data_IF_073481868825
#
_entry.id   IF_073481868825
#
_cell.length_a   1.000
_cell.length_b   1.000
_cell.length_c   1.000
_cell.angle_alpha   90.00
_cell.angle_beta   90.00
_cell.angle_gamma   90.00
#
_symmetry.space_group_name_H-M   'P 1'
#
loop_
_entity.id
_entity.type
_entity.pdbx_description
1 polymer ?
#
# COMPACT_ATOMS: atom_id res chain seq x y z
N UNK A 1 12.47 -9.20 -2.30
CA UNK A 1 10.58 -8.18 -2.54
C UNK A 1 10.95 -7.19 -1.45
N UNK A 2 9.97 -5.58 -1.60
CA UNK A 2 9.72 -4.87 -0.67
C UNK A 2 8.54 -4.40 -0.73
N UNK A 3 7.63 -4.72 0.20
CA UNK A 3 6.12 -3.71 -0.13
C UNK A 3 6.45 -2.38 0.47
N UNK A 4 5.65 -1.27 -0.08
CA UNK A 4 5.29 -0.17 0.17
C UNK A 4 3.50 0.36 0.38
N UNK A 5 3.33 0.72 1.21
CA UNK A 5 2.05 1.18 1.01
C UNK A 5 1.96 2.90 0.48
N UNK A 6 1.47 3.24 -0.89
CA UNK A 6 1.19 4.56 -0.82
C UNK A 6 -0.07 4.52 -0.85
N UNK A 7 -0.31 5.73 -0.02
CA UNK A 7 -1.27 6.36 0.51
C UNK A 7 -1.28 7.45 -0.51
N UNK A 8 -2.54 8.61 -0.57
CA UNK A 8 -2.88 9.49 -1.49
C UNK A 8 -2.04 10.89 -1.46
N UNK A 9 -1.46 10.94 0.29
CA UNK A 9 -0.53 12.23 0.27
C UNK A 9 0.79 11.87 -0.23
N UNK A 10 1.03 10.57 -1.13
CA UNK A 10 2.24 10.93 -1.67
C UNK A 10 1.86 11.13 -2.96
N UNK A 11 0.65 11.37 -3.65
CA UNK A 11 0.23 11.61 -4.96
C UNK A 11 -0.23 12.67 -5.04
N UNK A 12 -1.03 13.45 -3.82
CA UNK A 12 -1.55 14.71 -3.84
C UNK A 12 -1.52 15.30 -2.36
N UNK A 13 -1.76 16.39 -2.12
CA UNK A 13 -2.45 17.25 -1.14
C UNK A 13 -3.25 16.93 0.23
N UNK A 14 -3.51 16.48 0.73
CA UNK A 14 -4.84 16.12 1.50
C UNK A 14 -4.88 17.06 2.55
N UNK A 15 -6.41 16.97 3.00
CA UNK A 15 -6.55 17.72 4.83
C UNK A 15 -6.05 17.40 5.33
N UNK A 16 -5.40 16.88 5.80
CA UNK A 16 -4.21 16.14 6.88
C UNK A 16 -2.89 16.18 6.37
N UNK A 17 -2.86 16.40 5.04
CA UNK A 17 -1.44 16.51 4.74
C UNK A 17 -1.23 17.78 3.71
N UNK A 18 -1.78 18.93 4.09
CA UNK A 18 -1.92 20.24 3.13
C UNK A 18 -0.57 20.59 2.19
N UNK A 19 0.57 20.25 2.63
CA UNK A 19 2.07 21.43 2.15
C UNK A 19 2.26 20.45 0.70
N UNK A 20 2.44 21.30 0.04
CA UNK A 20 2.83 20.78 -1.48
C UNK A 20 4.46 20.71 -1.29
N UNK A 21 5.12 21.47 -0.82
CA UNK A 21 6.80 21.19 -0.87
C UNK A 21 7.28 20.33 -0.22
N UNK A 22 6.27 20.14 1.26
CA UNK A 22 6.62 18.45 1.47
C UNK A 22 6.05 17.30 0.68
N UNK A 23 5.17 17.59 -0.04
CA UNK A 23 4.85 16.56 -1.01
C UNK A 23 5.59 16.17 -2.10
N UNK A 24 6.38 17.27 -2.67
CA UNK A 24 7.36 16.78 -3.78
C UNK A 24 8.57 16.24 -3.23
N UNK A 25 8.89 16.64 -2.45
CA UNK A 25 9.91 16.25 -1.03
C UNK A 25 9.72 14.99 -0.97
N UNK A 26 8.43 14.09 -0.75
CA UNK A 26 8.04 12.64 -0.57
C UNK A 26 8.25 12.37 -2.23
N UNK A 27 7.56 13.04 -3.04
CA UNK A 27 7.65 12.28 -4.27
C UNK A 27 9.27 11.90 -4.55
N UNK A 28 9.79 12.86 -4.25
CA UNK A 28 11.59 12.60 -4.82
C UNK A 28 12.03 11.61 -4.16
N UNK A 29 12.04 11.09 -2.89
CA UNK A 29 12.36 10.14 -1.87
C UNK A 29 11.65 9.06 -2.46
N UNK A 30 10.39 8.59 -2.80
CA UNK A 30 10.17 7.41 -3.17
C UNK A 30 10.49 7.12 -4.62
N UNK A 31 10.62 8.21 -5.91
CA UNK A 31 11.50 7.83 -6.80
C UNK A 31 13.27 7.93 -6.61
N UNK A 32 13.30 7.89 -5.64
CA UNK A 32 15.32 7.58 -4.56
C UNK A 32 14.70 6.38 -4.63
N UNK A 33 13.97 5.84 -3.88
CA UNK A 33 13.83 4.28 -3.15
C UNK A 33 13.56 3.68 -4.43
N UNK A 34 12.61 3.83 -5.58
CA UNK A 34 12.68 2.72 -6.42
C UNK A 34 14.15 2.77 -6.97
N UNK A 35 14.73 3.55 -7.55
CA UNK A 35 16.25 4.14 -8.00
C UNK A 35 17.03 2.87 -7.04
N UNK A 36 17.13 3.00 -5.77
CA UNK A 36 17.69 1.94 -4.88
C UNK A 36 17.73 0.27 -4.58
N UNK A 37 16.02 0.59 -4.99
CA UNK A 37 15.53 -1.58 -5.05
C UNK A 37 15.91 -1.67 -5.87
N UNK A 38 15.76 -0.40 -7.56
CA UNK A 38 16.38 -1.41 -8.68
C UNK A 38 17.79 -1.66 -8.81
N UNK A 39 18.84 -1.27 -8.60
CA UNK A 39 20.08 -1.27 -8.05
C UNK A 39 20.72 -2.44 -7.82
N UNK A 40 19.65 -2.67 -6.46
CA UNK A 40 19.97 -4.09 -5.37
C UNK A 40 19.30 -5.54 -5.87
N UNK A 41 18.69 -5.34 -6.93
CA UNK A 41 17.77 -6.52 -7.65
C UNK A 41 16.58 -6.59 -6.33
N UNK A 42 15.88 -5.32 -5.95
CA UNK A 42 14.49 -5.52 -5.06
C UNK A 42 14.17 -5.04 -6.22
N UNK A 43 12.94 -6.28 -6.14
CA UNK A 43 11.36 -5.79 -6.32
C UNK A 43 10.52 -5.40 -5.40
N UNK A 44 10.43 -3.89 -5.93
CA UNK A 44 9.31 -2.62 -5.09
C UNK A 44 8.11 -3.22 -5.52
N UNK A 45 6.99 -3.60 -4.76
CA UNK A 45 6.21 -3.48 -4.96
C UNK A 45 5.19 -2.34 -4.09
N UNK A 46 4.21 -1.92 -4.84
CA UNK A 46 3.72 -0.81 -4.42
C UNK A 46 2.00 -1.83 -4.33
N UNK A 47 1.60 -0.58 -3.14
CA UNK A 47 0.29 -1.35 -2.19
C UNK A 47 -0.17 0.14 -2.58
N UNK A 48 -1.51 -0.25 -2.51
CA UNK A 48 -2.81 0.94 -2.45
C UNK A 48 -3.82 0.60 -2.08
N UNK A 49 -4.72 1.88 -1.56
CA UNK A 49 -6.12 1.08 -0.42
C UNK A 49 -7.06 0.34 -0.83
N UNK A 50 -6.91 0.07 -2.65
CA UNK A 50 -7.90 -0.90 -3.58
C UNK A 50 -7.34 -2.36 -3.40
N UNK A 51 -5.99 -2.59 -3.18
CA UNK A 51 -5.30 -4.08 -3.58
C UNK A 51 -5.41 -4.17 -1.79
N UNK A 52 -6.04 -3.52 -0.54
CA UNK A 52 -5.94 -3.90 0.92
C UNK A 52 -7.16 -5.17 0.93
N UNK A 53 -7.50 -5.84 0.35
CA UNK A 53 -8.42 -7.36 0.11
C UNK A 53 -7.11 -8.50 -0.04
N UNK A 54 -7.27 -9.60 0.64
CA UNK A 54 -6.81 -11.02 0.91
C UNK A 54 -6.60 -11.50 -1.01
N UNK A 55 -7.83 -11.05 -1.78
CA UNK A 55 -7.58 -11.04 -3.25
C UNK A 55 -6.40 -10.17 -3.47
N UNK A 56 -6.41 -8.53 -3.44
CA UNK A 56 -5.18 -7.80 -4.07
C UNK A 56 -4.03 -8.14 -3.59
N UNK A 57 -3.81 -8.49 -2.13
CA UNK A 57 -2.67 -8.39 -1.41
C UNK A 57 -2.02 -10.09 -1.83
N UNK A 58 -2.86 -11.02 -2.42
CA UNK A 58 -2.34 -12.35 -2.84
C UNK A 58 -1.52 -12.03 -4.61
N UNK A 59 -1.77 -11.19 -5.25
CA UNK A 59 -1.88 -10.84 -5.93
C UNK A 59 -0.44 -9.97 -6.30
N UNK A 60 -0.48 -8.92 -4.86
CA UNK A 60 0.89 -8.16 -4.84
C UNK A 60 2.16 -9.18 -4.31
N UNK A 61 1.69 -10.01 -4.16
CA UNK A 61 2.58 -10.91 -2.99
C UNK A 61 2.84 -12.58 -4.20
N UNK A 62 2.31 -12.70 -5.30
CA UNK A 62 2.78 -13.28 -6.41
C UNK A 62 4.00 -13.16 -6.64
N UNK A 63 4.47 -14.60 -6.35
CA UNK A 63 6.26 -14.96 -6.92
C UNK A 63 6.69 -15.29 -5.19
N UNK A 64 6.40 -15.42 -4.07
CA UNK A 64 6.50 -15.09 -2.74
C UNK A 64 5.94 -16.69 -2.61
N UNK A 65 6.47 -17.76 -1.71
CA UNK A 65 6.48 -18.63 -1.03
C UNK A 65 5.22 -18.27 0.27
N UNK A 66 4.50 -18.75 0.11
CA UNK A 66 2.69 -18.28 0.86
C UNK A 66 2.99 -19.41 2.00
N UNK A 67 3.38 -18.93 3.24
CA UNK A 67 2.67 -19.56 4.55
C UNK A 67 1.35 -19.99 4.58
N UNK A 68 1.06 -21.43 5.25
CA UNK A 68 0.30 -21.59 5.30
C UNK A 68 -0.76 -20.84 6.16
N UNK A 69 -2.25 -20.44 5.94
CA UNK A 69 -2.90 -19.70 6.65
C UNK A 69 -4.49 -19.87 6.21
N UNK A 70 -5.29 -19.37 7.45
CA UNK A 70 -7.40 -20.04 7.04
C UNK A 70 -7.68 -18.68 6.50
N UNK A 71 -8.03 -18.94 5.42
CA UNK A 71 -8.72 -17.93 4.40
C UNK A 71 -10.01 -17.46 5.00
N UNK A 72 -10.49 -18.40 5.98
CA UNK A 72 -11.95 -18.12 6.69
C UNK A 72 -11.37 -17.79 8.37
N UNK A 73 -10.10 -18.14 8.35
CA UNK A 73 -9.85 -17.85 9.96
C UNK A 73 -10.07 -16.26 10.32
N UNK A 74 -10.44 -16.74 12.00
CA UNK A 74 -10.45 -15.08 12.57
C UNK A 74 -9.56 -13.82 12.27
N UNK A 75 -8.12 -14.14 12.34
CA UNK A 75 -7.22 -13.25 11.59
C UNK A 75 -7.50 -12.79 10.57
N UNK A 76 -7.72 -13.37 9.23
CA UNK A 76 -8.45 -12.84 8.00
C UNK A 76 -9.93 -12.16 8.04
N UNK A 77 -10.59 -12.39 8.48
CA UNK A 77 -12.00 -11.98 8.92
C UNK A 77 -11.55 -10.50 9.63
N UNK A 78 -10.85 -10.47 10.94
CA UNK A 78 -10.45 -9.07 11.52
C UNK A 78 -9.64 -8.26 10.33
N UNK A 79 -8.83 -8.72 9.90
CA UNK A 79 -8.06 -7.61 9.25
C UNK A 79 -8.74 -7.36 7.53
N UNK A 80 -9.48 -8.42 7.28
CA UNK A 80 -10.43 -8.08 6.17
C UNK A 80 -11.59 -6.38 6.59
N UNK A 81 -11.82 -6.64 8.39
CA UNK A 81 -13.40 -5.88 8.06
C UNK A 81 -11.93 -4.13 8.61
N UNK A 82 -11.21 -4.62 9.08
CA UNK A 82 -10.21 -3.16 9.39
C UNK A 82 -9.56 -2.82 7.90
N UNK A 83 -9.65 -3.26 6.75
CA UNK A 83 -9.54 -2.90 5.39
C UNK A 83 -10.85 -2.55 4.99
N UNK A 84 -11.81 -3.18 4.91
CA UNK A 84 -12.56 -3.03 4.56
C UNK A 84 -13.44 -1.53 5.00
N UNK A 85 -13.15 -1.62 6.17
CA UNK A 85 -13.60 0.32 6.91
C UNK A 85 -12.93 1.36 6.56
N UNK A 86 -11.16 0.66 6.51
CA UNK A 86 -10.35 1.63 5.81
C UNK A 86 -10.58 2.04 4.35
N UNK A 87 -11.22 0.93 3.62
CA UNK A 87 -11.15 1.22 1.86
C UNK A 87 -12.35 2.14 2.13
N UNK A 88 -13.37 2.30 2.74
CA UNK A 88 -14.99 2.49 2.80
C UNK A 88 -14.52 4.10 3.34
N UNK A 89 -13.87 4.04 4.25
CA UNK A 89 -13.62 5.44 4.72
C UNK A 89 -12.61 6.43 3.71
N UNK A 90 -11.58 5.94 2.83
CA UNK A 90 -10.84 6.22 1.87
C UNK A 90 -11.74 6.66 0.66
N UNK A 91 -12.65 5.48 0.34
CA UNK A 91 -13.80 6.32 -0.67
C UNK A 91 -14.65 7.47 -0.04
N UNK A 92 -15.10 7.74 1.29
CA UNK A 92 -15.75 8.71 1.03
C UNK A 92 -14.65 9.86 1.68
N UNK A 93 -13.75 9.92 1.72
CA UNK A 93 -13.02 11.06 2.21
C UNK A 93 -12.21 11.65 0.57
N UNK A 94 -12.83 10.61 -0.62
CA UNK A 94 -12.62 11.11 -2.00
C UNK A 94 -11.51 10.34 -2.24
N UNK A 95 -11.58 8.96 -2.07
CA UNK A 95 -10.64 8.09 -3.25
C UNK A 95 -11.54 8.65 -4.54
#
# INVERSE_FOLDING_TARGET
>A
MAFEFQGKQHFRPTQAYPDEEAQIKQQLRDDQKVGVCLRNGVRLVEVTHEDLTLKGMLKKAEGLPLRHYRANGPIIKTIGQLSDSHIARMIRQGL
#
